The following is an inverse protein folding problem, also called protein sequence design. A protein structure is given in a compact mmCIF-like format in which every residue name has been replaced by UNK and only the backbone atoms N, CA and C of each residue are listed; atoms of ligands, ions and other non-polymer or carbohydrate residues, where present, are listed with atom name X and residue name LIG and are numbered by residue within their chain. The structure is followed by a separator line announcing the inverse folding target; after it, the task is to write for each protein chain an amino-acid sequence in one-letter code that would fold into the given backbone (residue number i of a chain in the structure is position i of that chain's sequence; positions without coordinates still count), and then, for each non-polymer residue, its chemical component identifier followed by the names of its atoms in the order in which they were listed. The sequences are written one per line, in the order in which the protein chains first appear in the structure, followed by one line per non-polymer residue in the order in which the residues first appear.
data_IF_917344590040
#
_entry.id   IF_917344590040
#
_cell.length_a   1.000
_cell.length_b   1.000
_cell.length_c   1.000
_cell.angle_alpha   90.00
_cell.angle_beta   90.00
_cell.angle_gamma   90.00
#
_symmetry.space_group_name_H-M   'P 1'
#
loop_
_entity.id
_entity.type
_entity.pdbx_description
1 polymer ?
#
# COMPACT_ATOMS: atom_id res chain seq x y z
N UNK A 1 -24.93 -13.19 -1.82
CA UNK A 1 -25.25 -11.72 -0.99
C UNK A 1 -24.16 -10.59 -2.54
N UNK A 2 -24.99 -9.84 -2.80
CA UNK A 2 -24.46 -8.59 -3.45
C UNK A 2 -24.01 -7.88 -2.14
N UNK A 3 -22.15 -7.49 -2.42
CA UNK A 3 -22.17 -6.64 -1.71
C UNK A 3 -22.20 -4.99 -1.96
N UNK A 4 -22.31 -3.76 -1.38
CA UNK A 4 -22.52 -2.48 -1.42
C UNK A 4 -21.41 -2.16 -1.28
N UNK A 5 -21.36 -0.86 -1.89
CA UNK A 5 -19.93 0.21 -2.41
C UNK A 5 -19.85 0.91 -0.72
N UNK A 6 -20.44 0.87 -0.06
CA UNK A 6 -20.31 1.11 1.41
C UNK A 6 -19.63 -0.21 2.03
N UNK A 7 -20.04 -1.20 1.68
CA UNK A 7 -19.42 -3.04 2.64
C UNK A 7 -17.60 -2.78 2.14
N UNK A 8 -17.07 -2.05 1.43
CA UNK A 8 -16.31 -1.78 1.01
C UNK A 8 -14.87 -1.00 1.14
N UNK A 9 -15.76 0.35 2.23
CA UNK A 9 -14.91 1.07 2.77
C UNK A 9 -14.60 0.75 4.13
N UNK A 10 -13.53 0.93 4.19
CA UNK A 10 -12.42 0.67 5.42
C UNK A 10 -12.68 1.06 6.67
N UNK A 11 -13.31 0.60 7.70
CA UNK A 11 -13.55 0.98 8.63
C UNK A 11 -12.73 0.39 9.68
N UNK A 12 -12.25 1.60 10.78
CA UNK A 12 -11.17 1.67 11.66
C UNK A 12 -11.99 0.73 12.96
N UNK A 13 -11.59 -0.39 13.59
CA UNK A 13 -12.41 -1.19 14.35
C UNK A 13 -11.48 -1.30 15.75
N UNK A 14 -12.23 -0.53 16.65
CA UNK A 14 -11.47 -0.51 17.91
C UNK A 14 -12.21 -1.40 19.07
N UNK A 15 -11.97 -2.50 19.03
CA UNK A 15 -12.02 -3.41 20.02
C UNK A 15 -10.75 -3.80 20.96
N UNK A 16 -10.82 -3.54 22.24
CA UNK A 16 -9.78 -3.85 23.03
C UNK A 16 -9.80 -5.22 23.67
N UNK A 17 -10.75 -6.00 23.20
CA UNK A 17 -11.24 -7.54 23.42
C UNK A 17 -10.55 -8.24 22.27
N UNK A 18 -10.08 -7.70 20.75
CA UNK A 18 -9.67 -8.45 20.06
C UNK A 18 -7.80 -8.16 20.33
N UNK A 19 -7.67 -7.19 20.64
CA UNK A 19 -5.66 -6.85 21.08
C UNK A 19 -5.38 -7.99 22.25
N UNK A 20 -5.87 -8.68 22.69
CA UNK A 20 -5.47 -9.57 23.60
C UNK A 20 -5.27 -11.70 23.38
N UNK A 21 -5.74 -11.33 22.00
CA UNK A 21 -6.17 -12.60 21.32
C UNK A 21 -5.43 -12.77 20.22
N UNK A 22 -3.94 -12.08 19.72
CA UNK A 22 -3.41 -12.60 18.44
C UNK A 22 -2.22 -12.64 18.88
N UNK A 23 -1.77 -13.89 18.78
CA UNK A 23 0.06 -13.94 18.82
C UNK A 23 0.42 -13.60 17.75
N UNK A 24 0.42 -12.34 17.48
CA UNK A 24 1.64 -11.88 16.09
C UNK A 24 2.90 -12.72 15.61
N UNK A 25 2.50 -13.61 14.56
CA UNK A 25 3.79 -14.41 14.17
C UNK A 25 5.17 -13.89 14.90
N UNK A 26 5.86 -15.30 15.48
CA UNK A 26 6.96 -15.16 16.19
C UNK A 26 8.23 -14.33 15.18
N UNK A 27 8.26 -14.46 14.20
CA UNK A 27 9.22 -13.80 13.11
C UNK A 27 9.04 -12.38 13.14
N UNK A 28 8.20 -11.81 14.03
CA UNK A 28 7.69 -9.97 14.24
C UNK A 28 8.09 -9.57 15.63
N UNK A 29 8.70 -10.56 16.50
CA UNK A 29 8.86 -10.35 17.99
C UNK A 29 9.22 -9.13 18.30
N UNK A 30 8.96 -7.95 17.50
CA UNK A 30 9.32 -6.62 17.69
C UNK A 30 8.67 -5.21 17.67
N UNK A 31 7.13 -6.26 17.55
CA UNK A 31 5.88 -5.09 17.60
C UNK A 31 5.29 -4.83 19.33
N UNK A 32 6.22 -3.58 20.11
CA UNK A 32 5.88 -2.96 21.37
C UNK A 32 3.97 -3.27 21.27
N UNK A 33 3.54 -4.05 21.82
CA UNK A 33 1.77 -4.56 21.58
C UNK A 33 0.79 -3.67 22.07
N UNK A 34 0.95 -1.93 21.78
CA UNK A 34 0.54 -1.01 22.67
C UNK A 34 -0.24 -0.02 21.83
N UNK A 35 -0.25 -0.46 20.29
CA UNK A 35 -1.88 0.38 19.88
C UNK A 35 -1.76 -0.20 17.93
N UNK A 36 -2.26 -1.70 17.66
CA UNK A 36 -2.62 -1.80 16.36
C UNK A 36 -3.80 -1.63 16.09
N UNK A 37 -3.77 -0.96 14.64
CA UNK A 37 -5.31 -0.27 14.59
C UNK A 37 -5.88 -1.29 13.18
N UNK A 38 -6.94 -1.86 14.12
CA UNK A 38 -7.41 -2.84 12.42
C UNK A 38 -8.68 -2.28 11.84
N UNK A 39 -8.69 -2.74 10.51
CA UNK A 39 -9.44 -2.03 9.38
C UNK A 39 -10.16 -3.37 8.99
N UNK A 40 -11.63 -2.84 9.09
CA UNK A 40 -12.90 -4.07 8.67
C UNK A 40 -13.17 -3.80 7.51
N UNK A 41 -13.18 -4.68 6.39
CA UNK A 41 -13.52 -4.29 5.21
C UNK A 41 -14.81 -5.53 4.89
N UNK A 42 -15.82 -5.36 4.49
CA UNK A 42 -17.27 -5.95 4.33
C UNK A 42 -18.05 -6.37 5.62
N UNK A 43 -19.08 -6.71 5.08
CA UNK A 43 -20.32 -6.73 6.42
C UNK A 43 -19.68 -7.40 7.32
N UNK A 44 -19.48 -7.12 8.96
CA UNK A 44 -18.93 -7.32 9.89
C UNK A 44 -19.52 -8.83 10.33
N UNK A 45 -20.44 -9.90 9.73
CA UNK A 45 -20.95 -10.72 10.16
C UNK A 45 -20.26 -11.63 9.54
N UNK A 46 -19.86 -11.71 8.27
CA UNK A 46 -19.04 -11.89 7.17
C UNK A 46 -17.31 -12.29 7.09
N UNK A 47 -16.87 -10.78 7.53
CA UNK A 47 -15.66 -10.26 8.13
C UNK A 47 -14.88 -11.05 9.27
N UNK A 48 -14.38 -12.55 9.36
CA UNK A 48 -13.67 -13.41 10.23
C UNK A 48 -12.67 -13.86 10.47
N UNK A 49 -11.65 -13.23 9.07
CA UNK A 49 -10.37 -13.95 9.30
C UNK A 49 -9.63 -12.15 9.26
N UNK A 50 -8.28 -12.56 9.38
CA UNK A 50 -7.37 -11.84 9.67
C UNK A 50 -6.36 -11.52 8.74
N UNK A 51 -6.09 -10.59 8.09
CA UNK A 51 -4.90 -10.36 7.30
C UNK A 51 -3.66 -9.12 7.76
N UNK A 52 -2.81 -9.33 7.33
CA UNK A 52 -1.67 -8.28 6.80
C UNK A 52 -1.77 -7.90 6.01
N UNK A 53 -1.27 -6.42 5.45
CA UNK A 53 -0.68 -5.70 4.23
C UNK A 53 0.01 -4.60 4.59
N UNK A 54 0.99 -5.15 3.79
CA UNK A 54 2.50 -4.43 3.97
C UNK A 54 2.67 -3.96 2.30
N UNK A 55 3.04 -2.51 2.12
CA UNK A 55 2.99 -1.78 0.99
C UNK A 55 4.71 -1.05 1.15
N UNK A 56 5.43 -1.60 0.39
CA UNK A 56 6.84 -0.22 0.61
C UNK A 56 6.85 -0.02 -1.17
N UNK A 57 7.86 1.28 -1.65
CA UNK A 57 8.28 1.35 -2.36
C UNK A 57 9.78 0.65 -2.15
N UNK A 58 10.05 0.16 -3.34
CA UNK A 58 11.64 -0.62 -3.65
C UNK A 58 13.18 0.32 -3.98
N UNK A 59 12.35 0.50 -5.33
CA UNK A 59 13.68 1.46 -6.58
C UNK A 59 12.77 2.22 -7.32
N UNK A 60 13.30 3.48 -7.94
CA UNK A 60 12.38 4.18 -8.91
C UNK A 60 13.93 4.45 -10.20
N UNK A 61 13.93 4.30 -11.22
CA UNK A 61 15.01 4.69 -12.30
C UNK A 61 14.57 5.56 -13.33
N UNK A 62 15.72 6.57 -13.83
CA UNK A 62 14.81 6.99 -15.60
C UNK A 62 14.34 8.31 -15.01
N UNK A 63 14.19 8.76 -13.62
CA UNK A 63 13.25 10.19 -13.47
C UNK A 63 13.88 11.56 -13.86
N UNK A 64 15.05 11.53 -14.44
CA UNK A 64 15.41 12.69 -14.88
C UNK A 64 14.57 13.28 -16.49
N UNK A 65 14.03 12.52 -17.17
CA UNK A 65 13.04 13.04 -17.68
C UNK A 65 12.14 13.63 -17.37
N UNK A 66 11.78 13.60 -15.98
CA UNK A 66 9.99 14.52 -15.53
C UNK A 66 10.53 15.30 -15.19
N UNK A 67 11.73 16.02 -14.88
CA UNK A 67 12.09 17.51 -14.16
C UNK A 67 12.27 18.25 -15.62
N UNK A 68 10.97 19.14 -15.39
CA UNK A 68 10.97 20.51 -15.78
C UNK A 68 11.56 21.67 -15.94
N UNK A 69 12.53 22.15 -16.44
CA UNK A 69 13.34 23.30 -17.08
C UNK A 69 13.87 23.88 -15.78
N UNK A 70 14.69 24.02 -15.42
CA UNK A 70 15.35 24.55 -13.88
C UNK A 70 14.96 25.66 -13.28
N UNK A 71 14.59 26.34 -13.91
CA UNK A 71 13.46 27.62 -13.97
C UNK A 71 12.45 28.04 -13.22
N UNK A 72 11.62 27.06 -13.98
CA UNK A 72 10.36 26.36 -12.83
C UNK A 72 10.11 25.57 -11.82
N UNK A 73 11.55 24.65 -11.21
CA UNK A 73 11.59 24.18 -9.99
C UNK A 73 12.52 25.20 -8.67
N UNK A 74 12.93 26.94 -9.88
CA UNK A 74 13.36 27.37 -8.76
C UNK A 74 12.38 28.78 -8.76
N UNK A 75 11.13 28.95 -8.66
CA UNK A 75 10.03 29.73 -8.45
C UNK A 75 9.01 28.99 -7.51
N UNK A 76 9.50 29.91 -6.36
CA UNK A 76 8.61 29.95 -4.97
C UNK A 76 8.89 29.05 -3.80
N UNK A 77 9.31 29.36 -2.60
CA UNK A 77 8.96 28.72 -1.45
C UNK A 77 9.37 26.91 -1.52
N UNK A 78 9.90 26.33 -2.66
CA UNK A 78 10.46 24.95 -2.79
C UNK A 78 11.10 24.05 -1.57
N UNK A 79 11.56 24.55 -0.73
CA UNK A 79 11.70 23.32 0.56
C UNK A 79 11.38 21.92 0.56
N UNK A 80 11.42 21.19 -0.65
CA UNK A 80 11.27 20.13 -0.55
C UNK A 80 12.07 18.85 -1.69
N UNK A 81 12.51 18.07 -1.33
CA UNK A 81 13.30 17.11 -2.23
C UNK A 81 12.02 16.25 -3.18
N UNK A 82 12.54 15.50 -4.31
CA UNK A 82 11.88 14.80 -4.77
C UNK A 82 11.27 13.39 -3.84
N UNK A 83 10.09 13.12 -3.67
CA UNK A 83 9.36 11.91 -3.53
C UNK A 83 8.53 11.14 -4.57
N UNK A 84 7.89 9.76 -3.69
CA UNK A 84 7.09 9.37 -4.64
C UNK A 84 5.68 9.30 -2.86
N UNK A 85 4.32 9.56 -3.80
CA UNK A 85 3.15 9.28 -2.73
C UNK A 85 2.18 8.17 -3.15
N UNK A 86 1.61 7.55 -2.82
CA UNK A 86 -0.29 7.13 -3.08
C UNK A 86 -0.93 7.12 -1.14
N UNK A 87 -2.20 6.71 -1.83
CA UNK A 87 -3.04 6.87 -0.80
C UNK A 87 -3.86 5.47 -0.75
N UNK A 88 -3.84 4.86 0.86
CA UNK A 88 -3.92 3.42 0.68
C UNK A 88 -4.86 3.05 2.24
N UNK A 89 -6.28 2.97 2.32
CA UNK A 89 -7.00 3.10 3.44
C UNK A 89 -7.05 4.44 4.08
N UNK A 90 -7.32 5.64 3.13
CA UNK A 90 -7.07 6.79 3.46
C UNK A 90 -5.91 7.24 4.36
N UNK A 91 -5.02 6.62 4.31
CA UNK A 91 -3.40 6.86 5.07
C UNK A 91 -2.88 7.61 3.22
N UNK A 92 -1.91 8.12 3.79
CA UNK A 92 -0.86 9.04 2.34
C UNK A 92 0.20 8.11 2.78
N UNK A 93 0.28 7.75 1.89
CA UNK A 93 2.18 6.88 2.11
C UNK A 93 3.24 7.87 1.30
N UNK A 94 4.59 7.89 1.92
CA UNK A 94 5.32 8.68 1.61
C UNK A 94 6.26 7.63 1.24
N UNK A 95 7.53 7.75 0.05
CA UNK A 95 8.79 7.65 0.41
C UNK A 95 9.56 8.47 0.96
N UNK A 96 11.05 8.07 1.22
CA UNK A 96 11.97 9.25 1.82
C UNK A 96 12.07 10.17 0.60
N UNK A 97 12.39 11.31 1.21
CA UNK A 97 12.92 12.41 -0.43
C UNK A 97 14.26 12.14 -0.48
N UNK A 98 14.62 12.24 -1.82
CA UNK A 98 15.76 11.97 -2.73
C UNK A 98 16.25 13.18 -3.56
N UNK A 99 17.35 13.26 -3.85
CA UNK A 99 17.92 13.76 -5.06
C UNK A 99 18.63 13.72 -6.62
N UNK A 100 18.83 12.56 -6.15
CA UNK A 100 19.22 11.70 -7.28
C UNK A 100 18.38 10.87 -7.77
N UNK A 101 18.30 11.38 -9.62
CA UNK A 101 16.74 10.68 -10.64
C UNK A 101 17.67 9.40 -11.73
N UNK A 102 18.52 8.81 -11.17
CA UNK A 102 19.15 8.07 -12.62
C UNK A 102 18.69 6.74 -12.01
N UNK A 103 18.62 6.49 -10.64
CA UNK A 103 18.55 5.69 -9.77
C UNK A 103 18.60 5.87 -8.20
N UNK A 104 17.15 5.50 -7.45
CA UNK A 104 16.99 5.87 -6.36
C UNK A 104 16.33 4.23 -5.65
N UNK A 105 16.91 3.97 -4.62
CA UNK A 105 16.96 3.00 -3.57
C UNK A 105 16.22 3.50 -2.40
N UNK A 106 15.29 3.04 -2.24
CA UNK A 106 14.49 3.78 -1.02
C UNK A 106 15.07 2.29 0.15
N UNK A 107 14.36 2.96 1.77
CA UNK A 107 14.68 2.25 2.66
C UNK A 107 13.65 0.91 3.00
N UNK A 108 13.50 0.33 3.61
CA UNK A 108 13.07 -0.93 3.53
C UNK A 108 11.98 -0.13 4.63
N UNK A 109 11.33 1.38 4.48
CA UNK A 109 10.11 1.30 5.27
C UNK A 109 9.27 1.09 4.76
N UNK A 110 8.36 -0.24 5.19
CA UNK A 110 7.28 -1.12 5.08
C UNK A 110 5.96 0.05 5.76
N UNK A 111 4.70 -0.14 5.32
CA UNK A 111 3.63 0.68 5.69
C UNK A 111 2.89 -0.84 5.61
N UNK A 112 2.30 -0.71 6.89
CA UNK A 112 1.39 -2.27 7.47
C UNK A 112 0.27 -1.72 7.77
N UNK A 113 -0.95 -2.55 7.42
CA UNK A 113 -1.92 -2.20 7.56
C UNK A 113 -2.47 -3.98 7.96
N UNK A 114 -3.57 -3.95 9.24
CA UNK A 114 -4.20 -4.92 9.64
C UNK A 114 -5.68 -4.83 9.31
N UNK A 115 -5.80 -5.92 8.62
CA UNK A 115 -7.33 -5.71 8.17
C UNK A 115 -7.94 -7.19 8.59
N UNK A 116 -9.48 -7.28 9.13
CA UNK A 116 -10.65 -8.23 9.38
C UNK A 116 -11.04 -7.98 7.64
N UNK A 117 -11.63 -9.52 7.62
CA UNK A 117 -12.11 -9.41 6.03
C UNK A 117 -12.25 -11.17 5.41
N UNK A 118 -12.74 -11.19 4.53
CA UNK A 118 -12.46 -12.91 3.96
C UNK A 118 -11.23 -12.90 2.40
N UNK A 119 -11.47 -13.50 2.05
CA UNK A 119 -10.15 -13.38 0.76
C UNK A 119 -11.32 -12.92 -0.17
N UNK A 120 -12.53 -13.30 -0.42
CA UNK A 120 -13.54 -12.86 -1.17
C UNK A 120 -13.99 -11.28 -1.38
N UNK A 121 -13.98 -11.22 -0.07
CA UNK A 121 -14.67 -9.34 0.01
C UNK A 121 -12.72 -8.61 -0.35
N UNK A 122 -11.93 -9.47 0.10
CA UNK A 122 -11.00 -8.52 -0.11
C UNK A 122 -10.13 -8.40 -1.61
N UNK A 123 -11.04 -9.44 -2.63
CA UNK A 123 -10.29 -9.84 -4.17
C UNK A 123 -11.78 -8.28 -4.48
N UNK A 124 -13.13 -8.50 -4.01
CA UNK A 124 -13.68 -7.29 -4.50
C UNK A 124 -13.29 -6.32 -4.03
N UNK A 125 -12.94 -6.19 -3.03
CA UNK A 125 -12.19 -4.67 -2.49
C UNK A 125 -11.25 -4.03 -3.87
N UNK A 126 -10.08 -4.93 -3.62
CA UNK A 126 -8.59 -4.70 -4.54
C UNK A 126 -8.97 -4.47 -6.38
N UNK A 127 -10.31 -5.24 -6.25
CA UNK A 127 -11.04 -4.77 -7.88
C UNK A 127 -11.18 -3.33 -7.67
N UNK A 128 -11.98 -3.15 -6.54
CA UNK A 128 -12.71 -1.53 -6.48
C UNK A 128 -11.82 -0.35 -6.46
N UNK A 129 -10.40 -0.52 -5.86
CA UNK A 129 -9.76 0.18 -5.53
C UNK A 129 -8.36 0.15 -6.48
N UNK A 130 -8.53 -0.17 -7.47
CA UNK A 130 -7.87 -0.65 -8.77
C UNK A 130 -8.26 0.54 -9.64
N UNK A 131 -7.26 1.00 -10.02
CA UNK A 131 -5.41 0.97 -9.88
C UNK A 131 -5.38 1.92 -8.68
N UNK A 132 -4.49 1.17 -7.85
CA UNK A 132 -3.51 2.82 -7.00
C UNK A 132 -2.57 3.06 -7.98
N UNK A 133 -3.13 4.52 -7.57
CA UNK A 133 -2.10 5.48 -8.07
C UNK A 133 -0.87 5.81 -6.94
N UNK A 134 0.19 5.98 -7.71
CA UNK A 134 1.45 6.05 -7.21
C UNK A 134 1.96 7.35 -8.05
N UNK A 135 1.99 8.83 -6.97
CA UNK A 135 2.51 9.85 -8.00
C UNK A 135 3.98 10.02 -7.41
N UNK A 136 4.76 10.46 -8.48
CA UNK A 136 6.40 11.38 -8.40
C UNK A 136 6.13 12.79 -8.09
N UNK A 137 6.50 13.25 -7.07
CA UNK A 137 6.27 14.61 -6.84
C UNK A 137 7.83 15.23 -6.57
N UNK A 138 7.84 16.85 -6.73
CA UNK A 138 8.41 17.49 -6.46
C UNK A 138 7.91 18.30 -5.42
N UNK A 139 8.21 18.62 -4.19
CA UNK A 139 7.66 19.74 -3.32
C UNK A 139 6.09 18.80 -3.03
N UNK A 140 4.85 19.96 -3.24
CA UNK A 140 3.41 19.69 -3.87
C UNK A 140 3.65 19.61 -4.83
N UNK A 141 4.46 19.29 -5.89
CA UNK A 141 4.10 19.14 -7.50
C UNK A 141 4.05 18.15 -7.90
N UNK A 142 2.84 17.74 -8.69
CA UNK A 142 2.81 16.09 -8.97
C UNK A 142 3.55 16.31 -10.37
N UNK A 143 4.99 15.86 -10.63
CA UNK A 143 5.53 15.72 -11.81
C UNK A 143 5.32 14.56 -12.87
N UNK A 144 4.70 13.14 -12.14
CA UNK A 144 4.04 12.13 -13.55
C UNK A 144 3.10 11.29 -12.09
N UNK A 145 2.55 10.03 -12.78
CA UNK A 145 2.28 9.18 -12.32
C UNK A 145 2.61 7.23 -12.74
N UNK A 146 2.50 6.33 -11.96
CA UNK A 146 2.83 5.29 -11.70
C UNK A 146 1.05 4.21 -11.07
N UNK A 147 0.57 3.84 -12.28
CA UNK A 147 -0.92 2.84 -11.69
C UNK A 147 -0.14 1.28 -11.44
N UNK A 148 -0.84 1.01 -10.58
CA UNK A 148 -0.69 -0.10 -9.44
C UNK A 148 -1.76 -1.07 -9.74
N UNK A 149 -1.81 -2.29 -10.42
CA UNK A 149 -2.75 -3.26 -10.66
C UNK A 149 -3.14 -3.97 -9.74
N UNK A 150 -3.44 -3.41 -8.40
CA UNK A 150 -4.13 -3.97 -7.07
C UNK A 150 -4.35 -5.33 -7.07
N UNK A 151 -5.51 -5.15 -7.86
CA UNK A 151 -6.59 -6.71 -8.06
C UNK A 151 -5.91 -7.80 -8.54
N UNK A 152 -4.69 -7.90 -8.90
CA UNK A 152 -4.13 -8.62 -9.10
C UNK A 152 -3.24 -9.31 -7.53
N UNK A 153 -3.17 -8.97 -7.19
CA UNK A 153 -2.46 -9.34 -5.54
C UNK A 153 -2.97 -10.53 -5.23
N UNK A 154 -4.05 -10.66 -5.06
CA UNK A 154 -4.75 -12.12 -4.86
C UNK A 154 -5.21 -12.72 -6.20
N UNK A 155 -4.59 -13.74 -6.41
CA UNK A 155 -5.05 -14.85 -7.11
C UNK A 155 -6.22 -15.22 -7.10
N UNK A 156 -6.97 -15.18 -8.60
CA UNK A 156 -8.62 -15.33 -8.72
C UNK A 156 -8.79 -17.43 -7.76
N UNK A 157 -7.69 -18.27 -7.80
CA UNK A 157 -8.11 -19.78 -7.97
C UNK A 157 -7.99 -19.70 -6.36
N UNK A 158 -7.69 -18.58 -5.47
CA UNK A 158 -7.15 -18.84 -4.03
C UNK A 158 -8.21 -17.95 -3.29
N UNK A 159 -8.86 -19.21 -2.54
CA UNK A 159 -10.21 -18.48 -1.54
C UNK A 159 -9.71 -18.33 -0.49
N UNK A 160 -8.32 -19.16 0.32
CA UNK A 160 -8.11 -19.04 1.34
C UNK A 160 -6.92 -18.69 2.12
N UNK A 161 -6.10 -18.18 1.07
CA UNK A 161 -4.98 -17.39 0.85
C UNK A 161 -3.76 -18.26 1.33
N UNK A 162 -3.44 -19.85 1.37
CA UNK A 162 -2.55 -20.23 2.64
C UNK A 162 -1.43 -19.95 2.58
N UNK A 163 -0.74 -19.09 1.35
CA UNK A 163 0.52 -18.23 1.57
C UNK A 163 0.76 -17.15 1.07
N UNK A 164 1.69 -16.36 1.36
CA UNK A 164 1.60 -15.14 1.07
C UNK A 164 1.41 -14.51 -0.32
N UNK A 165 0.00 -13.48 -0.24
CA UNK A 165 -0.01 -13.23 -1.73
C UNK A 165 1.38 -11.56 -2.02
N UNK A 166 2.43 -12.08 -2.87
CA UNK A 166 3.20 -10.60 -3.17
C UNK A 166 2.80 -10.14 -4.84
N UNK A 167 2.50 -8.92 -4.89
CA UNK A 167 2.63 -8.21 -5.73
C UNK A 167 3.66 -7.45 -5.91
N UNK A 168 5.27 -7.85 -6.70
CA UNK A 168 5.96 -7.20 -7.07
C UNK A 168 6.47 -7.27 -7.97
N UNK A 169 6.25 -5.81 -8.88
CA UNK A 169 6.76 -5.56 -10.47
C UNK A 169 7.31 -4.20 -10.53
N UNK A 170 7.69 -3.83 -11.54
CA UNK A 170 7.87 -2.48 -12.26
C UNK A 170 6.74 -1.92 -12.95
N UNK A 171 6.29 -0.68 -12.23
CA UNK A 171 5.37 0.05 -12.86
C UNK A 171 5.87 1.03 -14.19
N UNK A 172 5.17 1.39 -14.80
CA UNK A 172 5.25 2.25 -15.91
C UNK A 172 5.00 3.91 -15.40
N UNK A 173 5.35 4.92 -15.04
CA UNK A 173 5.62 6.58 -14.62
C UNK A 173 5.23 6.94 -15.83
N UNK A 174 4.98 6.69 -16.85
CA UNK A 174 4.64 7.04 -18.65
C UNK A 174 6.04 6.74 -19.00
N UNK A 175 5.71 6.05 -20.18
CA UNK A 175 6.83 6.21 -21.32
C UNK A 175 8.54 5.61 -20.96
N UNK A 176 8.29 4.31 -20.63
CA UNK A 176 9.76 3.86 -20.33
C UNK A 176 10.32 3.80 -18.79
N UNK A 177 9.79 4.51 -17.59
CA UNK A 177 10.12 4.75 -16.70
C UNK A 177 9.54 4.08 -15.83
N UNK A 178 10.63 3.13 -14.93
CA UNK A 178 10.05 2.22 -14.00
C UNK A 178 10.02 1.79 -12.24
N UNK A 179 9.04 2.85 -11.75
CA UNK A 179 8.93 2.08 -10.37
C UNK A 179 8.52 1.02 -9.87
N UNK A 180 9.79 0.38 -9.30
CA UNK A 180 9.81 -0.59 -8.22
C UNK A 180 8.92 -0.76 -7.44
N UNK A 181 7.41 -1.22 -7.28
CA UNK A 181 6.81 -1.23 -6.10
C UNK A 181 6.60 -2.45 -5.55
N UNK A 182 6.35 -2.68 -4.04
CA UNK A 182 6.08 -4.13 -3.53
C UNK A 182 5.01 -4.36 -2.81
N UNK A 183 3.39 -4.97 -3.03
CA UNK A 183 2.49 -5.20 -2.15
C UNK A 183 2.52 -6.81 -1.68
N UNK A 184 2.49 -6.86 -0.18
CA UNK A 184 2.60 -8.57 0.52
C UNK A 184 1.08 -8.36 1.43
N UNK A 185 0.56 -9.42 0.79
CA UNK A 185 -0.58 -9.82 1.84
C UNK A 185 -0.50 -11.27 2.41
N UNK A 186 -0.89 -11.32 4.23
CA UNK A 186 -0.23 -12.57 4.27
C UNK A 186 -1.77 -12.48 5.45
N UNK A 187 -2.56 -14.22 5.46
CA UNK A 187 -3.26 -14.63 6.33
C UNK A 187 -2.77 -14.67 7.54
N UNK A 188 -3.86 -14.70 8.77
CA UNK A 188 -3.23 -14.98 10.11
C UNK A 188 -4.45 -16.15 10.61
N UNK A 189 -4.02 -17.42 10.94
CA UNK A 189 -5.20 -18.44 11.49
C UNK A 189 -4.62 -18.07 13.25
N UNK A 190 -5.95 -17.41 13.71
CA UNK A 190 -6.43 -17.53 14.65
C UNK A 190 -6.28 -18.55 15.32
N UNK A 191 -5.41 -19.41 16.68
CA UNK A 191 -5.31 -20.50 17.50
C UNK A 191 -6.90 -20.77 17.70
#
# INVERSE_FOLDING_TARGET
MSLSEADLIPRVYNSEEDNQHFSIPTTMANIQSTNITWYTIGPRRLAKEYFMLTFQFEEAFKLESFIPTEQSLCSGEHIGGFHFTCELFGITIYSNQFSQLMQVKFNPIEQTFYIKSTVDILRIYFVHITPLVIKFCFGSHVLAHATVPVEQLIPFNDHILQNTAVLNRSFDVRLNILLLSQLKLVSFVSN
#
